data_IF_651703303550
#
_entry.id   IF_651703303550
#
_cell.length_a   1.000
_cell.length_b   1.000
_cell.length_c   1.000
_cell.angle_alpha   90.00
_cell.angle_beta   90.00
_cell.angle_gamma   90.00
#
_symmetry.space_group_name_H-M   'P 1'
#
loop_
_entity.id
_entity.type
_entity.pdbx_description
1 polymer ?
#
# COMPACT_ATOMS: atom_id res chain seq x y z
N UNK A 1 -31.91 4.28 38.36
CA UNK A 1 -31.17 5.19 38.61
C UNK A 1 -29.37 5.01 38.52
N UNK A 2 -28.93 3.59 38.71
CA UNK A 2 -27.68 3.14 38.95
C UNK A 2 -26.79 2.54 37.84
N UNK A 3 -27.81 2.20 36.69
CA UNK A 3 -27.14 2.08 35.91
C UNK A 3 -26.26 2.80 34.73
N UNK A 4 -25.74 3.90 35.19
CA UNK A 4 -25.29 5.29 34.24
C UNK A 4 -24.15 5.17 35.21
N UNK A 5 -24.21 4.99 36.54
CA UNK A 5 -23.13 4.84 37.42
C UNK A 5 -21.53 4.02 37.09
N UNK A 6 -22.09 2.55 36.96
CA UNK A 6 -20.74 1.54 36.23
C UNK A 6 -20.51 2.00 35.17
N UNK A 7 -21.66 2.66 33.97
CA UNK A 7 -20.83 2.70 32.81
C UNK A 7 -19.69 3.62 32.87
N UNK A 8 -19.97 4.72 33.53
CA UNK A 8 -19.03 6.11 34.03
C UNK A 8 -17.84 5.32 34.69
N UNK A 9 -17.53 4.81 35.13
CA UNK A 9 -16.39 4.07 36.28
C UNK A 9 -15.90 2.61 34.90
N UNK A 10 -16.68 2.32 34.42
CA UNK A 10 -15.65 1.38 33.14
C UNK A 10 -15.06 1.91 31.99
N UNK A 11 -15.51 3.42 31.51
CA UNK A 11 -15.00 4.06 31.01
C UNK A 11 -13.69 4.58 31.57
N UNK A 12 -13.78 5.09 33.13
CA UNK A 12 -12.62 6.18 33.23
C UNK A 12 -11.51 4.57 33.58
N UNK A 13 -11.74 3.61 33.86
CA UNK A 13 -10.79 2.37 34.30
C UNK A 13 -10.25 2.02 32.70
N UNK A 14 -11.03 1.76 31.77
CA UNK A 14 -10.77 1.89 30.05
C UNK A 14 -9.30 2.98 29.69
N UNK A 15 -9.48 4.14 30.29
CA UNK A 15 -9.01 5.37 30.59
C UNK A 15 -7.85 5.27 30.93
N UNK A 16 -7.65 4.45 32.18
CA UNK A 16 -6.43 4.82 33.06
C UNK A 16 -5.42 3.37 32.41
N UNK A 17 -6.69 2.70 32.26
CA UNK A 17 -5.67 1.19 31.44
C UNK A 17 -4.76 1.19 30.37
N UNK A 18 -5.36 2.31 29.19
CA UNK A 18 -4.61 3.09 27.76
C UNK A 18 -3.69 3.59 28.33
N UNK A 19 -3.34 4.38 29.46
CA UNK A 19 -2.16 5.16 29.72
C UNK A 19 -1.05 4.65 30.55
N UNK A 20 -1.35 3.17 31.11
CA UNK A 20 -0.89 2.44 31.76
C UNK A 20 0.44 2.09 30.86
N UNK A 21 -0.26 1.36 29.88
CA UNK A 21 0.44 0.85 28.35
C UNK A 21 1.16 1.46 27.43
N UNK A 22 1.17 2.44 27.40
CA UNK A 22 1.63 3.95 27.19
C UNK A 22 3.09 4.04 27.16
N UNK A 23 3.97 3.42 28.16
CA UNK A 23 5.11 3.77 28.87
C UNK A 23 6.36 3.09 28.30
N UNK A 24 6.15 1.90 27.82
CA UNK A 24 6.62 1.23 27.55
C UNK A 24 7.35 1.07 25.95
N UNK A 25 8.13 1.42 25.51
CA UNK A 25 8.49 1.46 23.85
C UNK A 25 8.70 3.16 23.30
N UNK A 26 8.78 4.32 24.37
CA UNK A 26 9.37 5.62 23.78
C UNK A 26 10.92 5.66 23.85
N UNK A 27 11.11 4.34 23.03
CA UNK A 27 12.71 4.88 22.36
C UNK A 27 12.43 5.62 21.19
N UNK A 28 13.05 6.62 21.22
CA UNK A 28 13.47 7.73 20.14
C UNK A 28 14.17 6.50 18.65
N UNK A 29 13.33 6.35 17.74
CA UNK A 29 13.83 5.43 16.91
C UNK A 29 14.83 6.43 16.27
N UNK A 30 16.10 6.17 16.59
CA UNK A 30 17.54 7.25 16.01
C UNK A 30 16.91 7.13 14.50
N UNK A 31 17.57 8.47 13.70
CA UNK A 31 16.71 7.89 12.48
C UNK A 31 18.19 7.98 11.35
N UNK A 32 18.20 7.00 10.25
CA UNK A 32 19.71 7.31 9.65
C UNK A 32 19.85 8.49 8.76
N UNK A 33 21.15 8.81 9.18
CA UNK A 33 21.93 9.97 8.48
C UNK A 33 22.27 9.25 7.12
N UNK A 34 21.82 9.77 6.07
CA UNK A 34 23.05 9.39 4.76
C UNK A 34 23.84 10.83 4.06
N UNK A 35 24.90 10.76 4.17
CA UNK A 35 26.17 11.55 3.14
C UNK A 35 25.29 11.99 2.20
N UNK A 36 25.68 13.36 1.49
CA UNK A 36 25.39 13.95 0.24
C UNK A 36 25.94 12.92 -0.99
N UNK A 37 26.84 11.78 -1.06
CA UNK A 37 28.26 11.67 -1.41
C UNK A 37 27.32 10.04 -1.86
N UNK A 38 26.71 9.53 -0.37
CA UNK A 38 25.54 8.14 -0.56
C UNK A 38 24.79 8.37 -1.42
N UNK A 39 23.78 9.19 -0.66
CA UNK A 39 22.73 10.03 -1.67
C UNK A 39 22.80 9.89 -3.12
N UNK A 40 23.69 9.92 -3.56
CA UNK A 40 24.56 10.57 -5.48
C UNK A 40 24.59 8.84 -5.64
N UNK A 41 25.15 8.13 -4.79
CA UNK A 41 25.28 6.58 -5.12
C UNK A 41 24.03 5.97 -5.18
N UNK A 42 23.40 5.91 -3.87
CA UNK A 42 21.66 5.56 -3.99
C UNK A 42 21.17 6.26 -4.36
N UNK A 43 20.89 6.24 -6.05
CA UNK A 43 19.45 7.18 -6.12
C UNK A 43 18.15 7.26 -5.41
N UNK A 44 17.73 8.06 -4.49
CA UNK A 44 17.03 8.08 -3.54
C UNK A 44 15.77 8.90 -4.59
N UNK A 45 14.76 8.24 -4.19
CA UNK A 45 13.35 8.98 -5.20
C UNK A 45 12.65 9.88 -3.62
N UNK A 46 12.16 10.47 -3.42
CA UNK A 46 11.15 11.01 -2.90
C UNK A 46 9.77 11.40 -3.21
N UNK A 47 9.27 10.83 -2.48
CA UNK A 47 7.46 11.42 -2.68
C UNK A 47 6.57 12.12 -1.79
N UNK A 48 5.91 13.07 -1.75
CA UNK A 48 5.34 13.39 -0.97
C UNK A 48 3.94 12.55 -0.84
N UNK A 49 3.53 12.57 0.38
CA UNK A 49 2.29 11.77 1.39
C UNK A 49 1.29 12.60 1.13
N UNK A 50 0.34 12.42 0.37
CA UNK A 50 -0.57 13.48 -0.28
C UNK A 50 -2.14 12.51 -0.67
N UNK A 51 -3.20 13.28 -0.68
CA UNK A 51 -4.43 12.97 -1.39
C UNK A 51 -4.44 12.23 -2.47
N UNK A 52 -4.68 10.80 -2.93
CA UNK A 52 -4.18 10.18 -4.00
C UNK A 52 -5.54 9.71 -4.03
N UNK A 53 -5.82 9.26 -5.27
CA UNK A 53 -6.80 8.74 -5.90
C UNK A 53 -6.39 7.32 -5.70
N UNK A 54 -7.07 5.97 -5.15
CA UNK A 54 -6.95 4.92 -5.02
C UNK A 54 -7.82 3.88 -6.16
N UNK A 55 -6.85 3.32 -7.40
CA UNK A 55 -7.80 2.43 -8.19
C UNK A 55 -7.20 1.46 -8.10
N UNK A 56 -7.55 0.12 -8.23
CA UNK A 56 -7.49 -1.23 -8.47
C UNK A 56 -7.91 -1.87 -10.11
N UNK A 57 -6.74 -2.38 -11.28
CA UNK A 57 -6.86 -2.57 -12.42
C UNK A 57 -7.32 -4.24 -12.39
N UNK A 58 -8.75 -4.50 -12.12
CA UNK A 58 -8.83 -5.86 -12.36
C UNK A 58 -8.91 -6.20 -13.55
N UNK A 59 -7.94 -7.40 -13.65
CA UNK A 59 -7.58 -7.73 -15.13
C UNK A 59 -7.70 -9.24 -15.71
N UNK A 60 -8.74 -9.18 -16.85
CA UNK A 60 -9.21 -10.19 -17.19
C UNK A 60 -8.84 -10.50 -18.90
N UNK A 61 -9.47 -11.67 -18.96
CA UNK A 61 -8.95 -11.92 -21.22
C UNK A 61 -10.35 -11.96 -21.58
N UNK A 62 -10.76 -10.68 -22.43
CA UNK A 62 -11.91 -10.31 -22.89
C UNK A 62 -12.07 -11.04 -24.49
N UNK A 63 -12.97 -11.56 -25.06
CA UNK A 63 -13.38 -12.17 -26.34
C UNK A 63 -14.72 -11.20 -27.00
N UNK A 64 -14.69 -11.05 -28.21
CA UNK A 64 -15.96 -11.04 -29.12
C UNK A 64 -17.02 -11.75 -29.33
N UNK A 65 -18.11 -11.33 -28.11
CA UNK A 65 -19.32 -11.84 -28.54
C UNK A 65 -19.78 -11.48 -30.25
N UNK A 66 -19.82 -12.86 -30.86
CA UNK A 66 -20.69 -13.18 -32.66
C UNK A 66 -21.37 -12.14 -32.92
N UNK A 67 -22.43 -12.02 -31.90
CA UNK A 67 -24.10 -11.37 -32.22
C UNK A 67 -23.58 -10.37 -31.86
N UNK A 68 -23.90 -9.54 -30.40
CA UNK A 68 -23.71 -8.33 -29.93
C UNK A 68 -22.31 -7.31 -30.54
N UNK A 69 -21.36 -8.47 -30.92
CA UNK A 69 -20.29 -7.55 -31.31
C UNK A 69 -19.35 -6.67 -30.01
N UNK A 70 -20.03 -7.04 -28.86
CA UNK A 70 -19.41 -6.85 -27.65
C UNK A 70 -18.09 -7.21 -26.85
N UNK A 71 -17.44 -6.55 -26.40
CA UNK A 71 -16.33 -7.41 -25.78
C UNK A 71 -16.90 -7.86 -24.38
N UNK A 72 -16.55 -9.71 -24.02
CA UNK A 72 -16.72 -9.76 -22.79
C UNK A 72 -15.97 -10.73 -22.36
N UNK A 73 -15.96 -10.80 -20.74
CA UNK A 73 -14.28 -11.21 -20.35
C UNK A 73 -15.10 -12.18 -18.98
N UNK A 74 -14.05 -13.03 -18.08
CA UNK A 74 -15.27 -13.58 -17.05
C UNK A 74 -13.39 -13.19 -16.01
N UNK A 75 -14.10 -12.87 -15.01
CA UNK A 75 -13.65 -11.93 -13.61
C UNK A 75 -13.98 -13.23 -12.71
N UNK A 76 -12.70 -13.64 -12.24
CA UNK A 76 -12.72 -14.63 -11.24
C UNK A 76 -11.86 -14.47 -10.06
N UNK A 77 -12.36 -15.09 -8.45
CA UNK A 77 -11.38 -14.87 -7.46
C UNK A 77 -12.30 -14.01 -6.21
N UNK A 78 -11.19 -13.52 -5.88
CA UNK A 78 -11.25 -12.53 -4.71
C UNK A 78 -11.83 -10.45 -5.05
N UNK A 79 -11.78 -10.51 -6.45
CA UNK A 79 -11.63 -9.13 -7.18
C UNK A 79 -13.15 -9.27 -7.56
N UNK A 80 -13.92 -10.45 -8.01
CA UNK A 80 -15.51 -10.24 -8.57
C UNK A 80 -16.34 -9.58 -7.80
N UNK A 81 -16.10 -9.50 -6.16
CA UNK A 81 -17.19 -8.28 -5.65
C UNK A 81 -17.02 -7.17 -5.86
N UNK A 82 -16.46 -6.60 -6.21
CA UNK A 82 -15.66 -5.36 -6.58
C UNK A 82 -15.71 -4.76 -7.77
N UNK A 83 -16.75 -5.44 -8.48
CA UNK A 83 -16.93 -5.19 -9.88
C UNK A 83 -18.15 -4.58 -9.92
N UNK A 84 -19.07 -3.81 -10.63
CA UNK A 84 -20.33 -3.29 -10.67
C UNK A 84 -20.29 -2.88 -12.50
N UNK A 85 -21.80 -2.64 -12.55
CA UNK A 85 -21.82 -1.81 -13.60
C UNK A 85 -21.56 -0.48 -13.74
N UNK A 86 -21.63 0.03 -14.87
CA UNK A 86 -20.53 1.84 -15.22
C UNK A 86 -19.36 1.71 -15.02
N UNK A 87 -18.08 0.63 -14.24
CA UNK A 87 -17.30 1.01 -14.10
C UNK A 87 -15.97 1.27 -15.59
N UNK A 88 -15.09 2.02 -15.44
CA UNK A 88 -14.27 2.04 -16.88
C UNK A 88 -13.45 0.95 -17.43
N UNK A 89 -13.74 0.27 -18.33
CA UNK A 89 -12.58 -0.50 -18.44
C UNK A 89 -11.38 -0.49 -19.89
N UNK A 90 -10.22 -0.28 -19.74
CA UNK A 90 -8.90 -0.04 -20.53
C UNK A 90 -9.03 -1.52 -20.95
N UNK A 91 -9.12 -1.55 -22.92
CA UNK A 91 -9.25 -2.78 -23.58
C UNK A 91 -8.24 -2.98 -24.63
N UNK A 92 -7.11 -3.80 -24.21
CA UNK A 92 -5.92 -3.92 -25.19
C UNK A 92 -6.27 -4.64 -26.11
N UNK A 93 -6.46 -4.85 -27.70
CA UNK A 93 -6.29 -6.40 -28.55
C UNK A 93 -4.34 -6.60 -28.53
N UNK A 94 -5.02 -7.75 -28.69
CA UNK A 94 -3.60 -8.63 -28.52
C UNK A 94 -2.79 -9.01 -29.83
N UNK A 95 -2.54 -7.27 -30.32
CA UNK A 95 -2.04 -7.17 -31.70
C UNK A 95 -0.98 -5.93 -31.35
N UNK A 96 -0.25 -5.76 -31.75
CA UNK A 96 1.08 -4.83 -31.86
C UNK A 96 0.67 -3.76 -32.44
N UNK A 97 0.77 -2.78 -31.88
CA UNK A 97 0.89 -1.50 -32.17
C UNK A 97 -0.23 -0.89 -32.19
N UNK A 98 -1.45 -0.69 -31.40
CA UNK A 98 -2.78 -0.19 -31.23
C UNK A 98 -2.67 0.66 -30.20
N UNK A 99 -3.25 1.72 -30.21
CA UNK A 99 -4.18 2.57 -28.77
C UNK A 99 -4.81 1.50 -28.38
N UNK A 100 -4.59 2.22 -26.86
CA UNK A 100 -5.47 1.61 -25.92
C UNK A 100 -7.34 2.00 -26.13
N UNK A 101 -8.09 1.06 -25.96
CA UNK A 101 -9.27 1.10 -26.01
C UNK A 101 -10.27 1.68 -24.69
N UNK A 102 -11.23 2.46 -24.42
CA UNK A 102 -11.74 2.76 -23.30
C UNK A 102 -12.96 2.60 -23.78
N UNK A 103 -13.93 1.44 -22.77
CA UNK A 103 -15.08 1.13 -22.57
C UNK A 103 -15.39 1.05 -21.37
N UNK A 104 -16.85 0.56 -20.83
CA UNK A 104 -17.51 0.64 -19.77
C UNK A 104 -18.50 -0.64 -19.55
N UNK A 105 -18.56 -1.37 -18.70
CA UNK A 105 -18.93 -2.39 -18.33
C UNK A 105 -20.72 -2.22 -18.18
N UNK A 106 -20.93 -2.74 -19.17
CA UNK A 106 -22.95 -2.61 -19.38
C UNK A 106 -23.84 -3.35 -18.34
N UNK A 107 -23.22 -4.40 -18.45
CA UNK A 107 -23.78 -5.61 -17.80
C UNK A 107 -23.21 -7.47 -17.09
N UNK A 108 -23.61 -7.47 -16.03
CA UNK A 108 -22.71 -8.41 -15.30
C UNK A 108 -23.59 -9.66 -15.42
N UNK A 109 -23.11 -10.58 -15.38
CA UNK A 109 -24.07 -12.03 -15.09
C UNK A 109 -23.11 -12.76 -13.93
N UNK A 110 -23.54 -13.07 -12.78
CA UNK A 110 -23.15 -14.19 -12.02
C UNK A 110 -23.59 -15.61 -12.18
N UNK A 111 -23.22 -16.65 -12.86
CA UNK A 111 -23.02 -17.71 -13.31
C UNK A 111 -22.18 -18.79 -11.73
N UNK A 112 -22.24 -19.87 -11.29
CA UNK A 112 -22.06 -21.00 -10.38
C UNK A 112 -20.18 -21.27 -10.71
N UNK A 113 -19.84 -20.13 -11.47
CA UNK A 113 -18.55 -20.38 -12.32
C UNK A 113 -17.38 -19.03 -11.77
N UNK A 114 -18.28 -18.20 -12.25
CA UNK A 114 -18.00 -16.54 -11.98
C UNK A 114 -18.66 -16.17 -12.16
N UNK A 115 -18.00 -14.49 -12.49
CA UNK A 115 -18.73 -13.57 -12.74
C UNK A 115 -17.84 -12.73 -14.49
N UNK A 116 -19.35 -13.03 -15.48
CA UNK A 116 -19.23 -12.75 -16.99
C UNK A 116 -19.47 -11.09 -16.61
N UNK A 117 -18.67 -10.22 -17.56
CA UNK A 117 -18.83 -8.93 -17.72
C UNK A 117 -18.92 -8.76 -19.37
N UNK A 118 -19.61 -7.85 -19.59
CA UNK A 118 -19.95 -7.33 -21.08
C UNK A 118 -19.57 -5.60 -20.47
N UNK A 119 -19.37 -5.33 -22.25
CA UNK A 119 -18.85 -3.89 -22.20
C UNK A 119 -19.35 -3.28 -23.27
N UNK A 120 -19.35 -2.21 -23.59
CA UNK A 120 -20.22 -1.06 -24.75
C UNK A 120 -19.38 -1.10 -25.21
N UNK A 121 -17.86 -1.66 -26.31
CA UNK A 121 -17.15 -1.69 -26.87
C UNK A 121 -17.57 -2.08 -28.39
N UNK A 122 -17.61 -1.95 -29.10
CA UNK A 122 -18.27 -1.98 -30.81
C UNK A 122 -16.58 -1.89 -31.26
N UNK A 123 -15.91 -2.93 -31.71
CA UNK A 123 -14.93 -2.89 -31.70
C UNK A 123 -14.68 -2.44 -33.34
N UNK A 124 -15.43 -1.46 -34.17
CA UNK A 124 -15.11 -1.35 -35.37
C UNK A 124 -13.72 -1.23 -35.89
N UNK A 125 -12.71 -0.76 -34.71
CA UNK A 125 -11.41 -0.49 -35.42
C UNK A 125 -10.39 -1.23 -35.77
N UNK A 126 -10.93 -3.28 -34.96
CA UNK A 126 -9.62 -4.15 -35.52
C UNK A 126 -10.99 -5.21 -35.67
N UNK A 127 -11.18 -5.61 -36.72
CA UNK A 127 -11.55 -6.69 -37.95
C UNK A 127 -10.56 -7.53 -37.72
N UNK A 128 -11.52 -8.39 -37.11
CA UNK A 128 -10.08 -10.07 -37.63
C UNK A 128 -10.12 -10.34 -36.15
N UNK A 129 -9.85 -9.27 -34.76
CA UNK A 129 -9.75 -10.24 -33.55
C UNK A 129 -10.30 -10.28 -33.07
N UNK A 130 -10.33 -11.04 -32.03
CA UNK A 130 -11.54 -12.15 -31.67
C UNK A 130 -10.42 -12.10 -29.59
N UNK A 131 -9.77 -11.73 -29.16
CA UNK A 131 -9.22 -11.63 -28.26
C UNK A 131 -8.30 -10.44 -28.15
N UNK A 132 -8.58 -9.65 -26.26
CA UNK A 132 -8.54 -8.63 -25.57
C UNK A 132 -7.97 -9.39 -23.79
N UNK A 133 -7.23 -8.19 -23.97
CA UNK A 133 -7.15 -8.03 -22.45
C UNK A 133 -8.18 -7.07 -21.85
N UNK A 134 -8.57 -7.01 -20.64
CA UNK A 134 -9.75 -6.24 -20.20
C UNK A 134 -9.08 -6.04 -18.59
N UNK A 135 -8.52 -4.47 -18.42
CA UNK A 135 -8.43 -4.00 -17.50
C UNK A 135 -9.22 -2.82 -16.84
N UNK A 136 -10.43 -3.77 -15.64
CA UNK A 136 -11.42 -3.09 -15.33
C UNK A 136 -11.13 -2.48 -13.87
N UNK A 137 -11.37 -0.71 -14.24
CA UNK A 137 -10.90 0.10 -13.55
C UNK A 137 -11.98 0.07 -11.80
N UNK A 138 -11.64 -0.17 -10.37
CA UNK A 138 -11.56 -0.18 -9.33
C UNK A 138 -11.33 0.74 -8.78
N UNK A 139 -12.79 2.09 -8.58
CA UNK A 139 -11.93 3.38 -7.96
C UNK A 139 -12.47 3.45 -6.66
N UNK A 140 -11.89 3.01 -5.60
CA UNK A 140 -11.79 2.74 -4.10
C UNK A 140 -12.32 4.66 -3.63
N UNK A 141 -12.16 5.47 -4.45
CA UNK A 141 -12.24 7.15 -3.91
C UNK A 141 -10.80 7.68 -3.38
N UNK A 142 -10.40 8.61 -2.73
CA UNK A 142 -9.36 9.33 -2.87
C UNK A 142 -8.91 9.58 -1.06
N UNK A 143 -8.18 9.24 -0.70
CA UNK A 143 -7.32 8.83 0.57
C UNK A 143 -6.02 9.64 0.38
N UNK A 144 -6.21 9.67 1.48
CA UNK A 144 -4.34 10.22 2.31
C UNK A 144 -3.50 8.90 2.32
N UNK A 145 -2.46 8.75 1.03
CA UNK A 145 -2.24 7.48 0.87
C UNK A 145 -0.47 8.19 0.54
N UNK A 146 0.61 6.74 0.29
CA UNK A 146 1.84 6.44 -0.10
C UNK A 146 1.95 5.92 -1.30
N UNK A 147 2.77 5.87 -1.60
CA UNK A 147 3.23 5.03 -3.13
C UNK A 147 3.64 3.46 -2.89
N UNK A 148 3.06 2.90 -3.19
CA UNK A 148 3.73 1.32 -2.73
C UNK A 148 4.94 0.75 -2.81
N UNK A 149 5.45 1.50 -3.23
CA UNK A 149 6.97 1.32 -3.33
C UNK A 149 7.73 1.73 -2.24
N UNK A 150 6.67 3.10 -1.64
CA UNK A 150 7.60 3.40 -0.34
C UNK A 150 7.55 2.33 1.42
N UNK A 151 6.79 1.29 1.14
CA UNK A 151 6.24 0.67 2.00
C UNK A 151 7.55 -0.90 2.08
N UNK A 152 8.09 -1.15 3.04
CA UNK A 152 8.74 -1.97 3.49
C UNK A 152 7.88 -2.92 4.04
N UNK A 153 7.86 -4.01 3.56
CA UNK A 153 7.00 -4.91 4.38
C UNK A 153 7.71 -5.95 4.89
N UNK A 154 7.72 -5.89 6.64
CA UNK A 154 8.08 -6.66 7.34
C UNK A 154 7.21 -7.86 7.82
N UNK A 155 7.81 -8.95 8.51
CA UNK A 155 6.76 -10.24 8.94
C UNK A 155 5.48 -10.03 9.76
N UNK A 156 5.69 -8.83 10.27
CA UNK A 156 4.49 -8.64 11.67
C UNK A 156 4.37 -6.77 11.53
N UNK A 157 4.66 -6.28 10.61
CA UNK A 157 4.55 -4.42 10.36
C UNK A 157 5.06 -4.38 9.21
N UNK A 158 4.24 -3.17 8.94
CA UNK A 158 4.73 -2.34 7.67
C UNK A 158 5.17 -1.22 7.53
N UNK A 159 6.61 -0.93 7.30
CA UNK A 159 7.07 0.69 7.92
C UNK A 159 7.45 1.48 6.53
N UNK A 160 8.04 2.60 6.43
CA UNK A 160 8.01 3.84 5.54
C UNK A 160 9.27 4.44 6.42
N UNK A 161 10.16 4.86 5.56
CA UNK A 161 11.21 6.55 5.85
C UNK A 161 10.94 7.49 5.24
N UNK A 162 10.51 8.28 6.68
CA UNK A 162 10.50 9.60 6.24
C UNK A 162 11.25 10.52 6.71
N UNK A 163 11.14 11.26 5.64
CA UNK A 163 12.85 12.51 6.01
C UNK A 163 12.25 13.52 6.25
N UNK A 164 13.19 13.58 7.69
CA UNK A 164 12.68 14.51 8.70
C UNK A 164 13.17 15.85 8.41
N UNK A 165 14.57 15.82 8.13
CA UNK A 165 15.34 16.59 7.64
C UNK A 165 16.16 16.46 6.19
N UNK A 166 17.08 17.28 5.73
CA UNK A 166 17.83 16.58 4.45
C UNK A 166 18.89 15.78 5.02
N UNK A 167 19.05 14.44 4.19
CA UNK A 167 20.00 13.59 4.95
C UNK A 167 19.50 12.87 6.07
N UNK A 168 18.56 12.81 6.76
CA UNK A 168 17.68 12.17 8.37
C UNK A 168 16.53 11.71 7.66
N UNK A 169 16.41 10.34 7.88
CA UNK A 169 15.74 9.45 7.28
C UNK A 169 15.33 8.92 8.67
N UNK A 170 13.65 8.90 9.23
CA UNK A 170 13.31 8.28 10.29
C UNK A 170 12.28 7.07 9.83
N UNK A 171 12.89 5.83 10.21
CA UNK A 171 11.84 4.39 9.95
C UNK A 171 10.18 5.36 10.94
N UNK A 172 9.31 5.05 10.34
CA UNK A 172 7.50 5.21 11.03
C UNK A 172 6.76 3.73 10.64
N UNK A 173 6.31 3.66 11.30
CA UNK A 173 5.33 2.51 11.19
C UNK A 173 4.18 3.21 10.46
N UNK A 174 3.85 2.03 9.69
CA UNK A 174 2.14 2.15 8.61
C UNK A 174 1.33 1.51 8.92
N UNK A 175 0.46 2.24 9.28
CA UNK A 175 -1.36 1.40 9.30
C UNK A 175 -1.76 1.72 7.93
N UNK A 176 -2.13 0.86 7.37
CA UNK A 176 -2.66 0.85 6.03
C UNK A 176 -4.03 0.08 5.43
N UNK A 177 -4.67 0.81 5.05
CA UNK A 177 -5.97 0.51 4.52
C UNK A 177 -6.09 0.07 3.09
N UNK A 178 -6.94 0.19 2.05
CA UNK A 178 -6.89 -0.32 0.96
C UNK A 178 -5.68 0.18 0.22
N UNK A 179 -5.39 -1.54 -0.14
CA UNK A 179 -4.15 -1.20 -1.30
C UNK A 179 -4.51 -1.08 -2.62
N UNK A 180 -4.33 0.01 -3.65
CA UNK A 180 -4.35 0.06 -5.02
C UNK A 180 -3.59 -0.38 -5.87
N UNK A 181 -3.08 -0.01 -6.97
CA UNK A 181 -2.38 -0.75 -7.59
C UNK A 181 -1.00 0.34 -7.54
N UNK A 182 -1.13 1.69 -7.76
CA UNK A 182 -0.05 2.69 -7.30
C UNK A 182 0.02 2.83 -5.90
N UNK A 183 -0.79 3.42 -4.90
CA UNK A 183 -0.58 4.01 -4.12
C UNK A 183 -1.55 3.07 -2.91
N UNK A 184 -1.39 3.16 -1.71
CA UNK A 184 -1.90 2.44 -0.24
C UNK A 184 -2.45 3.50 0.49
N UNK A 185 -3.71 3.20 1.06
CA UNK A 185 -4.11 4.31 1.59
C UNK A 185 -3.13 4.31 3.35
N UNK A 186 -3.19 5.52 4.01
CA UNK A 186 -2.05 5.69 5.32
C UNK A 186 -3.97 6.12 5.72
N UNK A 187 -3.59 4.64 6.93
CA UNK A 187 -4.55 4.98 8.12
C UNK A 187 -4.08 5.96 9.19
N UNK A 188 -2.74 5.16 9.91
CA UNK A 188 -1.63 5.82 10.43
C UNK A 188 -0.55 5.73 10.54
N UNK A 189 0.45 6.21 10.41
CA UNK A 189 1.61 6.70 10.15
C UNK A 189 1.85 8.19 9.75
N UNK A 190 2.09 8.69 8.71
CA UNK A 190 3.14 9.52 7.63
C UNK A 190 1.83 10.14 7.81
N UNK A 191 1.90 11.71 7.88
CA UNK A 191 0.95 12.91 7.94
C UNK A 191 0.79 13.41 6.32
N UNK A 192 -0.02 14.44 6.19
CA UNK A 192 -0.31 15.20 4.64
C UNK A 192 0.85 16.35 4.33
N UNK A 193 1.55 15.66 3.38
CA UNK A 193 3.03 16.65 2.69
C UNK A 193 4.22 16.02 3.47
N UNK A 194 4.04 15.16 4.05
CA UNK A 194 5.73 14.60 4.86
C UNK A 194 6.29 13.84 3.70
N UNK A 195 7.20 14.15 3.11
CA UNK A 195 8.25 13.08 2.63
C UNK A 195 8.87 11.62 2.71
N UNK A 196 8.40 10.88 2.16
CA UNK A 196 8.57 9.58 2.17
C UNK A 196 9.33 9.04 1.18
N UNK A 197 10.32 8.16 1.77
CA UNK A 197 11.20 7.06 0.46
C UNK A 197 10.72 6.40 -0.59
N UNK A 198 10.79 6.49 -1.98
CA UNK A 198 10.12 5.68 -2.10
C UNK A 198 11.54 4.63 -2.62
N UNK A 199 11.85 4.84 -3.98
CA UNK A 199 13.17 4.23 -4.67
C UNK A 199 14.09 4.20 -3.57
N UNK A 200 14.60 3.28 -3.35
CA UNK A 200 15.82 3.27 -2.59
C UNK A 200 15.70 3.01 -0.98
N UNK A 201 14.18 2.89 -0.37
CA UNK A 201 13.91 2.87 0.88
C UNK A 201 14.32 1.10 1.61
N UNK A 202 14.74 -0.03 0.50
CA UNK A 202 15.78 -1.16 0.81
C UNK A 202 17.28 -0.71 1.76
N UNK A 203 17.82 0.32 1.28
CA UNK A 203 19.16 0.62 1.66
C UNK A 203 18.89 0.87 2.82
N UNK A 204 18.43 2.26 2.79
CA UNK A 204 18.27 2.94 4.31
C UNK A 204 17.39 1.86 5.19
N UNK A 205 16.68 0.90 4.83
CA UNK A 205 16.33 -0.21 5.88
C UNK A 205 17.76 -1.07 6.23
N UNK A 206 18.30 -1.62 5.58
CA UNK A 206 19.77 -2.24 5.69
C UNK A 206 20.66 -1.48 6.35
N UNK A 207 20.81 -0.19 5.95
CA UNK A 207 21.59 0.78 6.94
C UNK A 207 20.92 1.01 8.52
N UNK A 208 19.86 1.22 8.21
CA UNK A 208 19.22 1.25 9.75
C UNK A 208 19.33 -0.16 10.77
N UNK A 209 18.66 -0.95 10.44
CA UNK A 209 19.36 -2.35 10.26
C UNK A 209 20.73 -2.71 10.88
N UNK A 210 21.88 -2.59 10.45
CA UNK A 210 22.68 -2.30 11.29
C UNK A 210 23.59 -1.64 11.76
N UNK A 211 23.15 -0.44 11.73
CA UNK A 211 23.43 0.48 13.04
C UNK A 211 22.85 -0.36 14.36
N UNK A 212 21.84 -0.08 14.26
CA UNK A 212 20.80 -0.66 15.39
C UNK A 212 21.15 -1.50 16.26
N UNK A 213 21.58 -3.00 15.48
CA UNK A 213 22.62 -4.58 15.66
C UNK A 213 23.95 -4.04 16.28
N UNK A 214 24.51 -2.59 16.18
CA UNK A 214 25.92 -2.57 16.88
C UNK A 214 26.05 -2.17 17.75
N UNK A 215 24.81 -1.33 18.49
CA UNK A 215 24.63 -0.88 19.03
C UNK A 215 24.33 -1.62 20.66
N UNK A 216 23.35 -2.62 19.99
CA UNK A 216 22.78 -3.95 20.87
C UNK A 216 23.54 -4.45 21.34
N UNK A 217 25.06 -5.13 20.38
CA UNK A 217 26.08 -5.58 20.89
C UNK A 217 27.31 -4.92 21.45
N UNK A 218 27.23 -3.35 21.82
CA UNK A 218 27.69 -2.62 22.80
C UNK A 218 27.36 -2.06 23.99
N UNK A 219 26.01 -3.09 23.86
CA UNK A 219 25.40 -2.84 25.49
C UNK A 219 25.54 -3.81 26.09
N UNK A 220 25.73 -5.20 25.64
CA UNK A 220 25.65 -6.47 26.15
C UNK A 220 27.47 -6.87 26.47
N UNK A 221 28.19 -6.06 25.93
CA UNK A 221 29.21 -6.25 26.19
C UNK A 221 30.26 -5.49 27.61
N UNK A 222 29.45 -4.66 27.67
CA UNK A 222 29.42 -3.31 28.95
C UNK A 222 29.02 -3.86 30.20
N UNK A 223 28.11 -4.77 30.07
CA UNK A 223 27.72 -5.47 31.32
C UNK A 223 28.36 -6.91 32.38
N UNK A 224 29.55 -7.39 31.13
CA UNK A 224 29.68 -8.38 30.91
C UNK A 224 31.20 -7.94 32.01
N UNK A 225 31.69 -6.62 31.74
CA UNK A 225 32.86 -6.42 32.51
C UNK A 225 32.90 -5.86 33.94
N UNK A 226 32.09 -5.93 34.60
CA UNK A 226 32.51 -5.30 36.00
C UNK A 226 32.01 -6.50 37.07
N UNK A 227 32.64 -7.91 36.96
CA UNK A 227 32.80 -8.60 37.70
C UNK A 227 34.01 -8.68 38.35
N UNK A 228 34.57 -7.36 39.23
CA UNK A 228 35.09 -6.82 40.31
C UNK A 228 36.05 -8.26 41.32
N UNK A 229 37.30 -8.45 41.04
CA UNK A 229 38.36 -8.93 42.63
C UNK A 229 37.50 -8.40 43.60
N UNK A 230 37.34 -10.00 44.22
CA UNK A 230 37.85 -9.58 45.81
C UNK A 230 38.66 -11.08 46.28
N UNK A 231 39.57 -10.57 47.01
CA UNK A 231 40.44 -11.25 47.29
C UNK A 231 40.20 -12.88 48.34
#
# INVERSE_FOLDING_TARGET
MQDKLLLVCLLVLFSEMQSLNAEGLSGTKEGVRISAEQEEEISLIIAKTSIQKIEKWVRTAGSINPVTKMVRGRVYGKDQPLIREGQKVHIYPLIARQPVLQARVVRIFRDGKGLTVETDLQPKLYEGVQLYIMEIVVDFGRYLSVPNEAIIEEKNQRLIYVQKEKHLYVPKELISGIRGELYTQVLEGPKLGEKVVTFGSFFIDAHYKLHNMNEHKSSSEKEGSFAHHHH
#
